data_IF_282012828141
#
_entry.id   IF_282012828141
#
_cell.length_a   1.000
_cell.length_b   1.000
_cell.length_c   1.000
_cell.angle_alpha   90.00
_cell.angle_beta   90.00
_cell.angle_gamma   90.00
#
_symmetry.space_group_name_H-M   'P 1'
#
loop_
_entity.id
_entity.type
_entity.pdbx_description
1 polymer ?
#
# COMPACT_ATOMS: atom_id res chain seq x y z
N UNK A 1 4.11 5.60 14.58
CA UNK A 1 3.09 4.85 13.69
C UNK A 1 3.62 4.96 12.28
N UNK A 2 4.17 6.17 11.89
CA UNK A 2 4.43 6.38 10.17
C UNK A 2 5.35 5.42 9.86
N UNK A 3 6.29 5.04 10.36
CA UNK A 3 7.27 3.93 10.26
C UNK A 3 6.53 2.38 9.73
N UNK A 4 5.55 2.32 10.78
CA UNK A 4 4.64 1.06 10.22
C UNK A 4 3.89 1.45 8.97
N UNK A 5 3.50 2.41 9.03
CA UNK A 5 2.77 2.65 7.39
C UNK A 5 3.35 2.54 6.15
N UNK A 6 4.79 2.15 6.05
CA UNK A 6 5.67 2.12 4.87
C UNK A 6 6.91 2.85 5.25
N UNK A 7 7.22 2.45 6.20
CA UNK A 7 8.58 3.07 6.71
C UNK A 7 9.22 4.36 6.17
N UNK A 8 9.60 4.56 5.02
CA UNK A 8 9.80 6.17 4.02
C UNK A 8 9.23 6.65 3.62
N UNK A 9 7.48 5.89 3.36
CA UNK A 9 6.50 6.66 3.10
C UNK A 9 5.91 7.57 3.67
N UNK A 10 5.98 8.77 3.65
CA UNK A 10 4.98 9.36 4.53
C UNK A 10 3.51 9.39 4.84
N UNK A 11 3.19 8.03 4.18
CA UNK A 11 1.22 7.66 3.94
C UNK A 11 0.98 8.41 5.11
N UNK A 12 1.32 8.11 6.88
CA UNK A 12 0.32 8.83 7.78
C UNK A 12 0.60 10.24 7.53
N UNK A 13 1.42 10.73 7.38
CA UNK A 13 1.68 12.33 7.25
C UNK A 13 1.22 12.94 6.70
N UNK A 14 1.03 12.58 5.43
CA UNK A 14 0.03 13.20 4.32
C UNK A 14 -1.29 13.23 4.29
N UNK A 15 -2.02 12.59 5.29
CA UNK A 15 -2.99 12.31 5.62
C UNK A 15 -3.35 13.15 6.66
N UNK A 16 -2.86 13.28 7.91
CA UNK A 16 -2.85 14.10 8.60
C UNK A 16 -2.04 15.33 9.00
N UNK A 17 -1.64 15.96 7.36
CA UNK A 17 -1.13 17.15 7.83
C UNK A 17 -1.26 17.67 6.38
N UNK A 18 -1.27 17.51 5.16
CA UNK A 18 -1.30 17.84 4.35
C UNK A 18 -2.43 17.85 3.40
N UNK A 19 -3.39 17.14 4.00
CA UNK A 19 -5.04 16.89 3.32
C UNK A 19 -6.03 17.27 4.49
N UNK A 20 -5.25 18.21 5.37
CA UNK A 20 -6.45 18.49 6.53
C UNK A 20 -7.52 19.64 6.21
N UNK A 21 -7.45 20.14 4.96
CA UNK A 21 -8.10 21.31 3.85
C UNK A 21 -8.86 20.26 3.22
N UNK A 22 -8.91 19.32 2.82
CA UNK A 22 -9.58 18.65 2.29
C UNK A 22 -10.45 17.46 2.01
N UNK A 23 -11.36 17.07 1.26
CA UNK A 23 -12.17 16.02 1.55
C UNK A 23 -11.51 14.80 1.23
N UNK A 24 -11.20 13.90 1.71
CA UNK A 24 -10.55 12.71 1.37
C UNK A 24 -11.40 11.35 0.66
N UNK A 25 -11.66 11.27 -0.77
CA UNK A 25 -12.85 10.57 -0.65
C UNK A 25 -12.44 9.06 -1.23
N UNK A 26 -10.75 9.27 -1.69
CA UNK A 26 -10.47 7.52 -1.60
C UNK A 26 -8.95 7.47 -1.43
N UNK A 27 -8.31 6.67 -0.54
CA UNK A 27 -6.94 6.05 -0.70
C UNK A 27 -6.76 4.75 -1.72
N UNK A 28 -5.44 4.72 -1.95
CA UNK A 28 -4.47 3.53 -2.40
C UNK A 28 -3.51 3.83 -2.37
N UNK A 29 -2.97 2.52 -2.00
CA UNK A 29 -1.92 1.86 -1.20
C UNK A 29 -0.79 0.90 -1.88
N UNK A 30 0.24 0.77 -2.59
CA UNK A 30 1.25 0.23 -2.82
C UNK A 30 2.06 -0.18 -1.66
N UNK A 31 1.66 -1.00 -0.56
CA UNK A 31 2.50 -0.34 0.81
C UNK A 31 3.57 -1.80 1.00
N UNK A 32 3.86 -2.79 0.22
CA UNK A 32 4.42 -3.92 0.60
C UNK A 32 5.48 -3.67 -0.24
N UNK A 33 6.54 -3.34 -0.18
CA UNK A 33 7.94 -3.87 -0.84
C UNK A 33 8.13 -4.87 -1.73
N UNK A 34 7.89 -6.40 -1.01
CA UNK A 34 8.19 -7.90 -1.74
C UNK A 34 7.42 -8.00 -2.40
N UNK A 35 5.84 -8.11 -2.03
CA UNK A 35 4.79 -8.02 -3.39
C UNK A 35 5.11 -7.12 -4.29
N UNK A 36 5.64 -6.16 -4.65
CA UNK A 36 5.77 -5.18 -5.65
C UNK A 36 7.20 -5.69 -6.45
N UNK A 37 7.97 -6.11 -5.56
CA UNK A 37 9.34 -7.11 -6.00
C UNK A 37 9.18 -8.19 -7.13
N UNK A 38 8.47 -8.79 -6.29
CA UNK A 38 7.86 -10.18 -6.67
C UNK A 38 7.09 -10.16 -8.10
N UNK A 39 5.98 -8.87 -7.86
CA UNK A 39 5.18 -8.53 -9.34
C UNK A 39 6.37 -8.42 -10.45
N UNK A 40 6.97 -7.59 -10.09
CA UNK A 40 8.11 -6.83 -10.69
C UNK A 40 9.23 -8.12 -11.47
N UNK A 41 9.72 -9.00 -10.86
CA UNK A 41 10.37 -9.90 -11.07
C UNK A 41 9.88 -10.68 -12.32
N UNK A 42 8.36 -11.26 -11.89
CA UNK A 42 7.17 -11.77 -12.59
C UNK A 42 7.11 -11.23 -13.85
N UNK A 43 6.70 -9.94 -13.39
CA UNK A 43 6.90 -9.18 -15.22
C UNK A 43 8.24 -9.30 -15.92
N UNK A 44 9.71 -9.25 -15.69
CA UNK A 44 10.55 -9.49 -15.82
C UNK A 44 10.87 -10.44 -16.79
N UNK A 45 10.34 -11.49 -16.18
CA UNK A 45 10.40 -12.94 -16.57
C UNK A 45 11.97 -13.36 -17.04
N UNK A 46 12.03 -13.55 -18.06
CA UNK A 46 14.08 -14.08 -17.36
C UNK A 46 14.96 -13.24 -18.27
N UNK A 47 14.08 -12.16 -18.60
CA UNK A 47 15.27 -11.03 -19.05
C UNK A 47 15.84 -9.90 -17.92
N UNK A 48 16.99 -10.72 -17.58
CA UNK A 48 17.58 -9.90 -16.60
C UNK A 48 17.80 -10.47 -14.96
N UNK A 49 17.80 -11.66 -15.27
CA UNK A 49 18.25 -12.52 -13.77
C UNK A 49 19.35 -13.60 -14.88
N UNK A 50 20.33 -14.52 -13.65
CA UNK A 50 20.75 -15.20 -13.98
C UNK A 50 20.58 -16.73 -13.78
N UNK A 51 19.33 -16.29 -12.82
CA UNK A 51 18.73 -16.99 -12.39
C UNK A 51 17.39 -17.65 -12.98
N UNK A 52 17.64 -18.59 -14.02
CA UNK A 52 16.66 -19.13 -15.17
C UNK A 52 15.15 -18.57 -15.45
N UNK A 53 14.25 -19.16 -16.01
CA UNK A 53 13.14 -18.50 -16.62
C UNK A 53 12.30 -18.84 -15.77
N UNK A 54 11.51 -17.23 -15.22
CA UNK A 54 10.69 -16.98 -14.31
C UNK A 54 9.34 -16.93 -14.79
N UNK A 55 8.67 -17.73 -14.78
CA UNK A 55 7.61 -18.26 -15.35
C UNK A 55 5.85 -18.05 -14.58
N UNK A 56 5.98 -18.68 -12.60
CA UNK A 56 5.16 -18.56 -12.46
C UNK A 56 5.67 -17.45 -11.13
N UNK A 57 4.57 -17.12 -10.45
CA UNK A 57 4.85 -16.23 -8.96
C UNK A 57 5.71 -17.22 -7.72
N UNK A 58 5.41 -18.50 -8.07
CA UNK A 58 6.77 -19.26 -6.79
C UNK A 58 8.02 -19.16 -7.35
N UNK A 59 8.10 -18.89 -8.44
CA UNK A 59 9.24 -18.49 -9.40
C UNK A 59 10.09 -17.14 -9.01
N UNK A 60 9.20 -16.09 -8.84
CA UNK A 60 9.78 -14.84 -8.62
C UNK A 60 9.73 -14.83 -6.98
N UNK A 61 8.99 -15.55 -6.73
CA UNK A 61 9.11 -15.69 -4.90
C UNK A 61 10.18 -16.25 -4.63
N UNK A 62 10.64 -17.17 -5.28
CA UNK A 62 12.30 -17.46 -4.83
C UNK A 62 13.20 -16.72 -5.59
N UNK A 63 13.24 -16.01 -6.66
CA UNK A 63 14.40 -15.21 -7.07
C UNK A 63 13.98 -13.92 -5.55
N UNK A 64 13.18 -13.16 -5.37
CA UNK A 64 13.03 -12.19 -4.29
C UNK A 64 13.38 -12.85 -3.32
N UNK A 65 13.23 -14.41 -2.56
CA UNK A 65 14.18 -14.66 -1.68
C UNK A 65 15.37 -14.85 -1.68
N UNK A 66 16.36 -15.55 -2.81
CA UNK A 66 17.48 -15.64 -2.97
C UNK A 66 18.46 -14.15 -3.23
N UNK A 67 17.48 -12.96 -3.50
CA UNK A 67 18.14 -11.48 -3.45
C UNK A 67 18.02 -10.96 -1.84
N UNK A 68 17.17 -11.21 -1.10
CA UNK A 68 16.91 -11.12 -0.04
C UNK A 68 16.02 -10.01 0.20
N UNK A 69 15.30 -9.59 -0.96
CA UNK A 69 14.07 -8.97 -0.59
C UNK A 69 12.89 -9.84 0.09
N UNK A 70 12.51 -10.98 0.38
CA UNK A 70 11.75 -11.56 0.48
C UNK A 70 12.44 -12.67 1.96
N UNK A 71 11.87 -13.07 2.89
CA UNK A 71 12.16 -13.66 3.75
C UNK A 71 11.95 -15.01 3.67
N UNK A 72 12.24 -16.14 3.95
CA UNK A 72 12.62 -17.40 3.87
C UNK A 72 11.19 -18.39 4.20
N UNK A 73 10.11 -17.46 5.05
CA UNK A 73 8.82 -17.49 5.05
C UNK A 73 8.39 -16.14 4.42
N UNK A 74 7.49 -16.12 3.23
CA UNK A 74 7.22 -15.25 2.60
C UNK A 74 5.77 -15.28 2.84
N UNK A 75 4.93 -16.18 3.72
CA UNK A 75 3.30 -16.37 3.58
C UNK A 75 2.79 -15.20 3.98
N UNK A 76 3.23 -14.42 5.35
CA UNK A 76 2.46 -12.96 5.43
C UNK A 76 2.61 -11.94 4.36
N UNK A 77 3.43 -11.65 3.30
CA UNK A 77 3.57 -10.97 2.50
C UNK A 77 2.50 -11.60 1.09
N UNK A 78 2.76 -12.85 1.12
CA UNK A 78 2.02 -13.43 -0.07
C UNK A 78 0.43 -13.53 0.32
N UNK A 79 -0.08 -13.46 1.57
CA UNK A 79 -1.08 -13.48 2.15
C UNK A 79 -1.40 -12.16 2.39
N UNK A 80 -0.90 -11.13 1.49
CA UNK A 80 -1.56 -9.83 1.92
C UNK A 80 -1.70 -9.22 2.94
N UNK A 81 -1.24 -9.78 4.41
CA UNK A 81 -1.65 -9.46 5.40
C UNK A 81 -0.67 -8.00 6.07
N UNK A 82 0.13 -7.70 5.65
CA UNK A 82 1.16 -6.84 6.29
C UNK A 82 0.37 -5.27 5.62
N UNK A 83 0.15 -5.44 3.93
CA UNK A 83 -0.44 -4.59 3.72
C UNK A 83 -1.98 -4.07 3.82
N UNK A 84 -3.03 -5.58 4.64
CA UNK A 84 -4.33 -5.05 5.46
C UNK A 84 -3.67 -4.21 6.37
N UNK A 85 -2.94 -5.00 7.52
CA UNK A 85 -2.29 -4.22 8.52
C UNK A 85 -1.89 -2.86 8.28
N UNK A 86 -1.36 -2.62 7.43
CA UNK A 86 -0.99 -0.86 7.04
C UNK A 86 -2.30 -0.03 6.78
N UNK A 87 -3.45 -0.86 5.74
CA UNK A 87 -4.55 -0.13 5.67
C UNK A 87 -5.13 0.02 6.76
N UNK A 88 -5.34 -1.15 7.69
CA UNK A 88 -5.89 -0.10 9.25
C UNK A 88 -5.43 0.49 9.78
N UNK A 89 -3.87 0.88 9.65
CA UNK A 89 -3.48 2.13 10.34
C UNK A 89 -3.96 3.18 9.48
N UNK A 90 -3.92 2.51 8.06
CA UNK A 90 -3.81 4.31 7.12
C UNK A 90 -5.55 4.44 7.47
N UNK A 91 -6.53 3.87 7.53
CA UNK A 91 -7.61 4.19 7.35
C UNK A 91 -8.01 4.61 9.02
N UNK A 92 -7.76 4.12 10.08
CA UNK A 92 -8.32 4.65 11.04
C UNK A 92 -7.28 5.91 11.73
N UNK A 93 -6.12 5.94 11.60
CA UNK A 93 -5.06 7.52 11.93
C UNK A 93 -5.11 7.83 11.14
N UNK A 94 -5.34 7.44 9.76
CA UNK A 94 -5.12 8.59 8.59
C UNK A 94 -6.43 9.47 8.30
N UNK A 95 -7.39 8.56 7.44
CA UNK A 95 -9.06 9.31 7.45
C UNK A 95 -9.66 9.25 8.36
N UNK A 96 -10.12 8.57 9.42
CA UNK A 96 -10.98 8.55 9.83
C UNK A 96 -10.88 9.78 11.27
N UNK A 97 -9.43 9.39 11.84
CA UNK A 97 -9.01 10.98 12.86
C UNK A 97 -8.85 11.70 12.01
N UNK A 98 -8.68 12.46 10.89
CA UNK A 98 -8.60 13.08 10.19
C UNK A 98 -10.52 14.04 10.46
N UNK A 99 -11.55 13.32 9.71
CA UNK A 99 -12.76 13.13 9.92
C UNK A 99 -13.38 13.48 11.46
N UNK A 100 -12.72 12.56 12.55
CA UNK A 100 -13.36 13.06 13.58
C UNK A 100 -12.35 13.16 14.56
N UNK A 101 -12.17 14.53 14.62
CA UNK A 101 -10.63 14.89 15.51
C UNK A 101 -11.37 15.57 16.48
N UNK A 102 -12.64 15.88 16.93
CA UNK A 102 -13.30 16.34 18.01
C UNK A 102 -13.56 14.89 19.33
N UNK A 103 -13.93 13.69 18.92
CA UNK A 103 -14.17 12.58 19.75
C UNK A 103 -13.03 11.72 20.41
N UNK A 104 -12.93 11.53 21.69
CA UNK A 104 -11.90 10.51 21.87
C UNK A 104 -11.45 9.53 21.16
N UNK A 105 -10.46 8.93 21.17
CA UNK A 105 -9.78 7.76 20.57
C UNK A 105 -11.10 6.56 20.50
N UNK A 106 -11.37 6.28 21.65
CA UNK A 106 -12.47 5.05 22.18
C UNK A 106 -13.89 5.17 21.79
N UNK A 107 -13.81 6.30 21.32
CA UNK A 107 -15.26 6.73 20.91
C UNK A 107 -15.62 6.43 19.23
N UNK A 108 -14.46 6.28 18.57
CA UNK A 108 -14.74 5.96 17.22
C UNK A 108 -14.57 5.01 16.72
N UNK A 109 -15.65 4.44 16.05
CA UNK A 109 -15.86 3.08 15.25
C UNK A 109 -14.22 2.64 14.71
N UNK A 110 -14.04 1.36 14.91
CA UNK A 110 -12.14 1.38 14.46
C UNK A 110 -12.72 0.14 13.31
N UNK A 111 -12.05 0.51 11.84
CA UNK A 111 -11.76 -0.50 11.37
C UNK A 111 -10.98 -1.56 11.21
N UNK A 112 -11.13 -2.57 11.09
CA UNK A 112 -10.32 -4.27 10.98
C UNK A 112 -10.23 -4.77 10.33
N UNK A 113 -9.05 -6.11 10.33
CA UNK A 113 -8.88 -6.56 9.33
C UNK A 113 -10.00 -7.40 8.55
N UNK A 114 -11.23 -7.74 9.87
CA UNK A 114 -11.84 -8.65 8.78
C UNK A 114 -12.86 -7.70 7.88
N UNK A 115 -12.87 -6.61 8.41
CA UNK A 115 -13.49 -5.64 7.37
C UNK A 115 -13.13 -5.64 6.10
N UNK A 116 -11.64 -5.99 6.13
CA UNK A 116 -11.16 -6.28 4.65
C UNK A 116 -11.22 -6.74 3.41
N UNK A 117 -12.26 -6.74 2.09
CA UNK A 117 -12.13 -7.38 1.31
C UNK A 117 -10.89 -8.03 0.47
N UNK A 118 -10.52 -9.35 0.61
CA UNK A 118 -9.54 -9.69 -0.21
C UNK A 118 -9.84 -10.14 -1.64
N UNK A 119 -8.61 -10.11 -2.47
CA UNK A 119 -8.78 -10.61 -3.59
C UNK A 119 -7.01 -10.52 -4.10
N UNK A 120 -6.29 -10.31 -3.62
CA UNK A 120 -5.12 -10.36 -4.13
C UNK A 120 -4.54 -11.85 -4.51
N UNK A 121 -3.00 -11.79 -4.53
CA UNK A 121 -2.60 -12.69 -4.91
C UNK A 121 -2.36 -14.45 -4.33
N UNK A 122 -3.24 -14.34 -3.16
CA UNK A 122 -3.14 -15.76 -2.76
C UNK A 122 -4.46 -16.33 -3.28
N UNK A 123 -5.76 -15.39 -3.85
CA UNK A 123 -7.12 -15.96 -3.72
C UNK A 123 -6.82 -15.90 -5.41
N UNK A 124 -5.85 -15.10 -6.37
CA UNK A 124 -5.67 -15.01 -7.86
C UNK A 124 -5.27 -15.94 -8.51
N UNK A 125 -5.62 -16.91 -9.96
CA UNK A 125 -4.88 -18.02 -9.95
C UNK A 125 -3.87 -17.10 -10.98
N UNK A 126 -3.07 -16.34 -10.78
CA UNK A 126 -2.07 -15.82 -11.52
C UNK A 126 -1.11 -16.77 -12.60
N UNK A 127 -1.83 -17.59 -13.46
CA UNK A 127 -1.08 -18.53 -14.45
C UNK A 127 -0.21 -17.26 -15.44
N UNK A 128 0.55 -18.39 -15.98
CA UNK A 128 1.71 -17.93 -16.96
C UNK A 128 1.28 -17.03 -18.72
N UNK A 129 -0.02 -17.01 -18.44
CA UNK A 129 -0.89 -16.79 -19.96
C UNK A 129 -1.86 -15.68 -19.56
N UNK A 130 -2.20 -15.76 -18.36
CA UNK A 130 -2.65 -14.24 -17.34
C UNK A 130 -1.43 -13.15 -17.43
N UNK A 131 0.15 -13.42 -17.02
CA UNK A 131 1.19 -12.37 -17.31
C UNK A 131 1.52 -12.35 -18.06
N UNK A 132 1.29 -12.93 -19.46
CA UNK A 132 1.40 -13.44 -21.33
C UNK A 132 0.87 -11.61 -21.51
N UNK A 133 -0.61 -12.05 -21.27
CA UNK A 133 -1.28 -10.87 -21.52
C UNK A 133 -1.11 -9.66 -20.58
N UNK A 134 -0.79 -9.31 -19.64
CA UNK A 134 -0.08 -7.92 -18.81
C UNK A 134 1.06 -7.79 -19.67
N UNK A 135 1.80 -8.60 -19.96
CA UNK A 135 3.34 -7.85 -21.01
C UNK A 135 2.55 -8.07 -21.94
N UNK A 136 1.77 -8.30 -23.14
CA UNK A 136 1.28 -7.60 -24.26
C UNK A 136 0.63 -6.76 -24.52
N UNK A 137 -0.28 -6.23 -23.09
CA UNK A 137 -1.22 -4.81 -23.23
C UNK A 137 -0.55 -4.39 -22.50
N UNK A 138 0.66 -4.51 -21.93
CA UNK A 138 1.88 -3.15 -21.66
C UNK A 138 0.87 -2.49 -19.62
N UNK A 139 -0.09 -3.57 -19.69
CA UNK A 139 -0.45 -3.32 -17.96
C UNK A 139 0.36 -3.72 -16.80
N UNK A 140 0.59 -3.20 -15.73
CA UNK A 140 1.78 -3.54 -15.09
C UNK A 140 0.61 -4.04 -13.61
N UNK A 141 1.17 -4.95 -12.87
CA UNK A 141 0.24 -5.94 -12.02
C UNK A 141 0.72 -5.37 -10.93
N UNK A 142 0.14 -4.82 -9.50
CA UNK A 142 0.03 -4.19 -8.04
C UNK A 142 -0.37 -4.66 -7.41
N UNK A 143 -0.07 -5.18 -5.93
CA UNK A 143 -1.13 -5.28 -4.87
C UNK A 143 -0.80 -4.11 -4.48
N UNK A 144 -2.56 -3.72 -4.33
CA UNK A 144 -3.17 -2.21 -3.60
C UNK A 144 -4.23 -3.06 -2.56
N UNK A 145 -3.46 -1.47 -1.69
CA UNK A 145 -4.13 -1.37 -0.51
C UNK A 145 -5.42 -0.42 -0.48
N UNK A 146 -6.92 -0.64 -0.86
CA UNK A 146 -7.66 0.63 -1.27
C UNK A 146 -8.61 0.87 -0.28
N UNK A 147 -8.86 2.15 0.49
CA UNK A 147 -10.38 2.47 1.30
C UNK A 147 -11.28 3.34 0.29
N UNK A 148 -12.22 3.42 0.06
CA UNK A 148 -13.03 4.38 -0.82
C UNK A 148 -14.36 4.66 0.02
N UNK A 149 -15.08 5.65 -0.05
CA UNK A 149 -16.44 6.44 0.13
C UNK A 149 -17.36 5.55 -0.74
N UNK A 150 -18.02 4.90 0.13
CA UNK A 150 -19.54 4.81 -0.98
C UNK A 150 -20.54 5.81 -1.25
N UNK A 151 -20.26 6.80 -0.76
CA UNK A 151 -21.28 7.78 -0.71
C UNK A 151 -20.79 9.47 -1.38
N UNK A 152 -21.15 10.06 -1.66
CA UNK A 152 -20.84 11.09 -2.34
C UNK A 152 -20.45 11.90 -1.00
N UNK A 153 -20.90 11.85 -0.17
CA UNK A 153 -20.28 12.45 0.78
C UNK A 153 -19.73 11.78 2.07
N UNK A 154 -18.10 12.01 1.55
CA UNK A 154 -17.47 11.31 2.49
C UNK A 154 -16.72 12.19 4.11
N UNK A 155 -17.72 12.89 4.13
CA UNK A 155 -17.56 13.81 5.67
C UNK A 155 -17.62 12.68 6.96
N UNK A 156 -18.06 11.18 6.85
CA UNK A 156 -18.09 10.87 7.48
C UNK A 156 -17.71 9.66 8.17
N UNK A 157 -16.83 9.84 8.94
CA UNK A 157 -16.03 8.32 9.90
C UNK A 157 -16.92 6.93 10.18
N UNK A 158 -17.66 6.88 9.79
CA UNK A 158 -18.36 5.26 10.01
C UNK A 158 -18.20 4.66 9.19
N UNK A 159 -18.18 3.08 9.56
CA UNK A 159 -17.58 2.23 8.56
C UNK A 159 -18.47 1.40 7.95
N UNK A 160 -19.65 1.98 7.94
CA UNK A 160 -21.21 1.40 6.74
C UNK A 160 -20.72 2.66 5.55
N UNK A 161 -20.13 3.56 5.64
CA UNK A 161 -19.84 4.16 4.55
C UNK A 161 -18.23 4.42 3.80
N UNK A 162 -17.96 3.77 4.59
CA UNK A 162 -16.51 3.15 3.54
C UNK A 162 -16.32 1.30 3.33
N UNK A 163 -15.85 1.01 1.87
CA UNK A 163 -15.17 0.03 1.54
C UNK A 163 -13.63 0.28 1.80
N UNK A 164 -13.00 -1.01 1.77
CA UNK A 164 -11.66 -1.70 1.84
C UNK A 164 -11.58 -2.88 1.17
N UNK A 165 -10.83 -2.87 0.69
CA UNK A 165 -9.80 -4.24 -0.31
C UNK A 165 -8.26 -4.33 -0.04
N UNK A 166 -8.02 -5.17 -0.22
CA UNK A 166 -6.25 -5.36 -0.64
C UNK A 166 -6.95 -6.05 -1.64
N UNK A 167 -6.43 -5.78 -3.03
CA UNK A 167 -6.58 -7.03 -4.63
C UNK A 167 -5.19 -6.59 -5.10
N UNK A 168 -5.21 -7.83 -6.14
CA UNK A 168 -4.64 -7.34 -7.24
C UNK A 168 -4.82 -6.42 -8.30
N UNK A 169 -4.40 -5.64 -8.57
CA UNK A 169 -4.67 -4.90 -9.99
C UNK A 169 -3.63 -4.64 -11.19
N UNK A 170 -4.26 -4.06 -11.91
CA UNK A 170 -3.37 -3.70 -13.30
C UNK A 170 -3.63 -2.41 -13.75
N UNK A 171 -2.39 -2.03 -13.92
CA UNK A 171 -2.46 -0.06 -14.55
C UNK A 171 -1.60 -0.08 -16.06
N UNK A 172 -2.26 1.02 -16.18
CA UNK A 172 -1.44 1.63 -17.85
C UNK A 172 -0.06 2.34 -17.05
N UNK A 173 0.69 2.42 -18.12
CA UNK A 173 2.09 3.19 -18.03
C UNK A 173 1.97 4.82 -17.83
N UNK A 174 0.93 5.02 -18.06
CA UNK A 174 0.33 6.66 -17.50
C UNK A 174 -0.13 6.80 -16.04
N UNK A 175 -0.73 5.50 -15.75
CA UNK A 175 -1.14 5.31 -14.30
C UNK A 175 0.36 5.45 -13.25
N UNK A 176 -0.02 6.27 -11.93
CA UNK A 176 1.34 6.40 -11.05
C UNK A 176 1.61 5.15 -10.49
N UNK A 177 0.73 4.50 -9.81
CA UNK A 177 1.57 2.84 -9.87
C UNK A 177 2.50 2.14 -10.47
N UNK A 178 2.33 2.69 -11.90
CA UNK A 178 3.11 1.61 -12.98
C UNK A 178 4.12 2.03 -12.77
N UNK A 179 5.03 3.31 -12.13
CA UNK A 179 6.09 3.82 -11.77
C UNK A 179 7.03 2.97 -10.42
N UNK A 180 6.10 2.34 -10.07
CA UNK A 180 6.48 1.77 -8.78
C UNK A 180 7.15 0.76 -9.05
N UNK A 181 8.71 0.61 -8.95
CA UNK A 181 9.65 -0.13 -9.40
C UNK A 181 10.31 -0.66 -8.00
N UNK A 182 10.68 -2.34 -8.20
CA UNK A 182 11.74 -2.43 -7.30
C UNK A 182 10.94 -2.67 -5.93
N UNK A 183 11.29 -2.03 -5.12
CA UNK A 183 10.61 -1.98 -3.41
C UNK A 183 10.40 -0.64 -3.18
N UNK A 184 10.22 0.00 -4.32
CA UNK A 184 9.26 1.64 -4.33
C UNK A 184 8.08 1.03 -3.64
N UNK A 185 7.33 1.70 -2.51
CA UNK A 185 6.08 1.89 -2.29
C UNK A 185 5.46 3.36 -2.35
N UNK A 186 3.77 3.24 -2.28
CA UNK A 186 3.81 4.26 -2.97
C UNK A 186 2.00 4.23 -2.37
N UNK A 187 1.46 5.78 -2.13
CA UNK A 187 -0.37 5.89 -1.83
C UNK A 187 -0.17 7.22 -2.83
N UNK A 188 -1.48 7.21 -2.88
CA UNK A 188 -2.19 7.77 -4.21
C UNK A 188 -3.75 8.52 -3.08
N UNK A 189 -3.66 9.39 -3.03
CA UNK A 189 -4.95 10.32 -1.99
C UNK A 189 -5.51 11.00 -3.44
N UNK A 190 -7.15 10.77 -3.22
CA UNK A 190 -8.17 11.25 -4.09
C UNK A 190 -8.71 12.32 -2.99
N UNK A 191 -8.89 13.60 -3.46
CA UNK A 191 -9.38 14.43 -2.60
C UNK A 191 -10.29 15.16 -3.82
N UNK A 192 -11.85 15.68 -3.20
CA UNK A 192 -12.17 16.74 -4.17
C UNK A 192 -11.76 18.04 -4.59
N UNK A 193 -10.77 18.59 -3.55
CA UNK A 193 -10.41 20.12 -3.91
C UNK A 193 -8.91 20.46 -4.43
N UNK A 194 -7.93 18.98 -4.19
CA UNK A 194 -6.99 19.37 -4.39
C UNK A 194 -6.50 18.40 -5.69
N UNK A 195 -7.61 17.54 -5.69
CA UNK A 195 -7.55 16.26 -7.22
C UNK A 195 -6.39 14.83 -6.48
N UNK A 196 -5.91 14.42 -7.17
CA UNK A 196 -4.67 13.43 -6.69
C UNK A 196 -3.50 13.79 -6.53
N UNK A 197 -3.13 13.04 -5.32
CA UNK A 197 -1.82 13.38 -4.65
C UNK A 197 -1.44 11.96 -4.56
N UNK A 198 -0.30 12.07 -5.07
CA UNK A 198 0.92 10.42 -5.44
C UNK A 198 2.10 11.06 -4.66
N UNK A 199 2.30 9.93 -3.40
CA UNK A 199 3.66 10.29 -3.18
C UNK A 199 4.24 8.88 -3.15
N UNK A 200 5.58 8.77 -3.42
CA UNK A 200 6.27 7.25 -3.09
C UNK A 200 7.89 7.53 -2.89
N UNK A 201 7.83 6.10 -2.27
CA UNK A 201 9.40 6.13 -1.38
C UNK A 201 9.77 5.50 -1.60
N UNK A 202 11.17 4.98 -1.23
CA UNK A 202 12.15 4.21 -1.65
C UNK A 202 13.24 4.46 -0.44
N UNK A 203 13.44 3.50 0.52
CA UNK A 203 14.28 3.71 1.78
C UNK A 203 14.74 2.31 2.33
N UNK A 204 15.85 2.49 2.64
CA UNK A 204 16.94 1.17 3.14
C UNK A 204 16.38 0.98 4.18
N UNK A 205 15.64 -0.44 4.54
CA UNK A 205 15.53 -0.51 5.82
C UNK A 205 16.83 -1.56 6.70
N UNK A 206 16.69 -1.41 7.60
CA UNK A 206 15.86 -0.05 8.95
C UNK A 206 15.94 0.74 8.86
N UNK A 207 17.00 1.35 8.51
CA UNK A 207 17.49 2.91 8.19
C UNK A 207 16.09 3.73 8.40
N UNK A 208 15.29 3.40 7.19
CA UNK A 208 14.18 4.68 6.56
C UNK A 208 12.97 3.98 7.56
N UNK A 209 13.19 2.90 8.12
CA UNK A 209 12.10 2.66 9.79
C UNK A 209 12.40 3.25 10.89
N UNK A 210 13.88 3.44 10.93
CA UNK A 210 14.09 4.10 12.12
C UNK A 210 14.24 5.43 12.12
N UNK A 211 14.62 6.34 10.89
CA UNK A 211 14.19 7.26 10.49
C UNK A 211 12.81 8.08 10.60
N UNK A 212 11.68 7.46 10.32
CA UNK A 212 10.35 7.72 10.53
C UNK A 212 9.92 7.81 11.69
N UNK A 213 10.30 6.76 12.69
CA UNK A 213 10.05 6.78 14.07
C UNK A 213 10.77 7.72 15.34
N UNK A 214 12.48 8.00 14.26
CA UNK A 214 12.82 9.61 15.64
C UNK A 214 11.73 10.74 14.69
N UNK A 215 11.55 10.49 13.60
CA UNK A 215 10.55 11.70 13.05
C UNK A 215 9.59 11.94 13.78
N UNK A 216 8.44 10.73 14.16
CA UNK A 216 7.77 10.72 15.05
C UNK A 216 7.50 10.99 16.53
N UNK A 217 8.95 10.46 16.87
CA UNK A 217 9.37 11.34 18.46
C UNK A 217 9.53 12.19 18.46
N UNK A 218 10.23 13.20 17.55
CA UNK A 218 10.67 14.49 17.44
C UNK A 218 9.54 15.67 17.73
N UNK A 219 7.74 14.67 16.33
CA UNK A 219 6.85 15.87 16.64
C UNK A 219 6.17 15.65 17.95
N UNK A 220 6.16 14.64 18.64
CA UNK A 220 6.01 13.91 19.95
C UNK A 220 6.15 15.00 20.91
N UNK A 221 8.05 15.48 20.97
CA UNK A 221 8.57 16.27 21.70
C UNK A 221 7.77 17.69 21.70
N UNK A 222 7.65 17.98 20.55
CA UNK A 222 7.08 19.55 20.04
C UNK A 222 6.13 19.57 20.57
N UNK A 223 4.80 18.53 20.77
CA UNK A 223 3.64 19.13 21.30
C UNK A 223 3.49 19.18 22.98
N UNK A 224 4.54 18.88 23.13
CA UNK A 224 4.50 18.77 24.95
C UNK A 224 5.33 20.08 25.23
N UNK A 225 5.20 21.22 24.27
CA UNK A 225 6.12 22.59 24.66
C UNK A 225 4.88 23.47 24.16
#
# INVERSE_FOLDING_TARGET
MSGATGAALPALDLLRGSVLGCTVTKIEGCLNATTNYVLDALMQGSAGTETGQIQTLADAVKVAQSQGFAERDASRDIEEMDSMAKLVLLANFGVFRTLDSDNAIDEVETFRIEDIQRSGLSEMNVTPDVVANWRATSMTPRLVSGLESRDTDASSASLGKWTASVSLQTYPSSHPFSSLQGTLKGILIHTEEMGDIFASACGLEPEATAASALKDFRVWLQSKR
#
